data_IF_673236657705
#
_entry.id   IF_673236657705
#
_cell.length_a   1.000
_cell.length_b   1.000
_cell.length_c   1.000
_cell.angle_alpha   90.00
_cell.angle_beta   90.00
_cell.angle_gamma   90.00
#
_symmetry.space_group_name_H-M   'P 1'
#
loop_
_entity.id
_entity.type
_entity.pdbx_description
1 polymer ?
#
# COMPACT_ATOMS: atom_id res chain seq x y z
N UNK A 1 -5.61 -3.39 -10.05
CA UNK A 1 -3.81 -3.37 -9.87
C UNK A 1 -3.48 -2.21 -10.91
N UNK A 2 -3.75 -1.03 -10.77
CA UNK A 2 -3.51 0.40 -11.34
C UNK A 2 -2.83 0.71 -11.41
N UNK A 3 -2.36 1.51 -10.03
CA UNK A 3 -1.18 1.83 -9.81
C UNK A 3 0.47 1.30 -10.18
N UNK A 4 0.04 0.02 -9.87
CA UNK A 4 1.60 -0.90 -9.65
C UNK A 4 1.88 -0.95 -11.08
N UNK A 5 0.68 -0.71 -12.59
CA UNK A 5 1.11 -0.96 -13.91
C UNK A 5 1.90 -0.03 -13.98
N UNK A 6 1.31 1.44 -13.04
CA UNK A 6 1.99 2.66 -13.88
C UNK A 6 2.76 3.34 -12.73
N UNK A 7 3.18 2.55 -11.73
CA UNK A 7 5.11 2.51 -11.40
C UNK A 7 5.87 1.77 -12.10
N UNK A 8 5.20 0.52 -12.92
CA UNK A 8 6.14 -0.63 -13.61
C UNK A 8 6.15 0.07 -15.26
N UNK A 9 5.68 1.30 -15.63
CA UNK A 9 5.55 1.80 -16.79
C UNK A 9 6.17 3.02 -16.77
N UNK A 10 6.46 4.08 -15.62
CA UNK A 10 6.92 5.15 -15.46
C UNK A 10 8.45 5.02 -15.60
N UNK A 11 8.45 5.95 -16.33
CA UNK A 11 10.24 6.31 -16.99
C UNK A 11 11.26 6.27 -16.03
N UNK A 12 11.09 6.46 -15.16
CA UNK A 12 11.85 6.85 -13.58
C UNK A 12 11.80 5.58 -12.84
N UNK A 13 11.33 4.33 -12.59
CA UNK A 13 10.84 3.32 -12.32
C UNK A 13 11.24 2.28 -13.05
N UNK A 14 10.76 1.88 -14.08
CA UNK A 14 10.79 1.17 -14.89
C UNK A 14 11.81 0.32 -15.17
N UNK A 15 13.14 0.61 -15.30
CA UNK A 15 14.20 0.36 -15.35
C UNK A 15 14.64 -0.61 -14.52
N UNK A 16 14.33 -0.38 -12.93
CA UNK A 16 14.22 -0.78 -11.70
C UNK A 16 13.27 -2.12 -11.42
N UNK A 17 12.44 -2.02 -11.70
CA UNK A 17 11.06 -3.12 -11.45
C UNK A 17 11.24 -4.24 -13.18
N UNK A 18 11.44 -5.52 -12.33
CA UNK A 18 11.42 -6.96 -13.16
C UNK A 18 10.50 -7.03 -12.99
N UNK A 19 9.48 -7.24 -12.25
CA UNK A 19 7.84 -7.48 -12.42
C UNK A 19 7.46 -6.69 -11.95
N UNK A 20 6.28 -6.31 -11.99
CA UNK A 20 5.32 -4.99 -11.70
C UNK A 20 4.41 -5.53 -9.93
N UNK A 21 4.52 -4.61 -9.54
CA UNK A 21 4.01 -4.97 -8.11
C UNK A 21 2.74 -5.44 -8.77
N UNK A 22 2.00 -6.49 -7.72
CA UNK A 22 0.25 -6.64 -8.08
C UNK A 22 0.47 -7.39 -6.57
N UNK A 23 -1.27 -7.05 -6.74
CA UNK A 23 -2.32 -7.36 -5.25
C UNK A 23 -2.02 -9.21 -5.31
N UNK A 24 -1.25 -9.80 -4.05
CA UNK A 24 -1.56 -11.30 -3.47
C UNK A 24 -2.94 -11.43 -3.27
N UNK A 25 -2.96 -10.93 -1.97
CA UNK A 25 -4.29 -11.50 -0.98
C UNK A 25 -4.63 -9.82 0.30
N UNK A 26 -5.50 -10.52 0.64
CA UNK A 26 -5.90 -9.89 1.66
C UNK A 26 -4.85 -10.93 2.26
N UNK A 27 -4.09 -10.40 3.94
CA UNK A 27 -3.26 -11.14 4.36
C UNK A 27 -4.12 -11.65 5.76
N UNK A 28 -4.44 -10.75 6.41
CA UNK A 28 -5.47 -10.20 7.94
C UNK A 28 -6.37 -9.63 7.88
N UNK A 29 -7.55 -9.66 8.72
CA UNK A 29 -8.25 -8.60 9.09
C UNK A 29 -7.58 -7.90 10.58
N UNK A 30 -6.77 -6.97 10.47
CA UNK A 30 -6.59 -6.46 12.29
C UNK A 30 -7.69 -6.01 12.75
N UNK A 31 -7.39 -5.59 13.53
CA UNK A 31 -8.79 -5.00 14.47
C UNK A 31 -8.89 -3.61 14.53
N UNK A 32 -8.20 -2.69 14.03
CA UNK A 32 -9.03 -1.66 12.76
C UNK A 32 -8.10 -1.27 11.54
N UNK A 33 -7.72 -2.46 10.83
CA UNK A 33 -7.01 -2.39 9.80
C UNK A 33 -7.69 -4.00 8.51
N UNK A 34 -7.47 -3.42 7.67
CA UNK A 34 -7.34 -4.94 6.64
C UNK A 34 -5.78 -4.35 5.97
N UNK A 35 -4.89 -6.07 5.99
CA UNK A 35 -3.71 -6.51 5.94
C UNK A 35 -3.72 -6.45 4.87
N UNK A 36 -2.89 -5.98 3.56
CA UNK A 36 -2.76 -6.47 2.28
C UNK A 36 -1.14 -6.74 1.82
N UNK A 37 -1.11 -7.90 1.15
CA UNK A 37 -0.29 -8.24 0.71
C UNK A 37 0.18 -8.11 -0.98
N UNK A 38 1.42 -7.31 -0.97
CA UNK A 38 1.25 -6.76 -2.33
C UNK A 38 2.99 -7.50 -3.01
N UNK A 39 3.36 -7.62 -3.65
CA UNK A 39 4.62 -8.35 -4.16
C UNK A 39 5.05 -7.89 -5.93
N UNK A 40 6.42 -7.71 -5.85
CA UNK A 40 7.04 -7.02 -6.87
C UNK A 40 8.29 -7.47 -6.73
N UNK A 41 9.28 -7.85 -8.09
CA UNK A 41 10.44 -7.90 -8.17
C UNK A 41 11.22 -7.04 -8.64
N UNK A 42 12.19 -6.55 -8.07
CA UNK A 42 13.05 -5.10 -8.21
C UNK A 42 14.43 -5.73 -8.46
N UNK A 43 15.26 -4.75 -9.17
CA UNK A 43 16.63 -4.85 -9.26
C UNK A 43 17.52 -4.43 -7.66
N UNK A 44 18.66 -5.28 -7.77
CA UNK A 44 19.00 -5.16 -6.40
C UNK A 44 19.47 -4.20 -5.53
N UNK A 45 19.13 -3.40 -4.26
CA UNK A 45 19.23 -2.16 -3.69
C UNK A 45 18.53 -1.43 -3.89
N UNK A 46 17.31 -1.45 -4.99
CA UNK A 46 15.83 -0.38 -5.33
C UNK A 46 14.81 -0.47 -4.47
N UNK A 47 14.83 -2.29 -3.90
CA UNK A 47 13.37 -2.29 -3.22
C UNK A 47 12.97 -1.66 -2.23
N UNK A 48 13.75 -0.83 -1.83
CA UNK A 48 13.40 0.04 -0.87
C UNK A 48 12.86 1.61 -1.19
N UNK A 49 13.15 1.94 -2.47
CA UNK A 49 13.11 3.17 -3.19
C UNK A 49 11.33 3.03 -4.01
N UNK A 50 11.33 1.54 -4.45
CA UNK A 50 9.94 1.15 -5.44
C UNK A 50 9.29 1.47 -4.72
N UNK A 51 9.13 0.44 -3.33
CA UNK A 51 8.39 0.40 -1.87
C UNK A 51 8.14 1.56 -1.83
N UNK A 52 8.87 2.35 -1.59
CA UNK A 52 8.51 3.77 -0.56
C UNK A 52 7.44 4.60 -2.07
N UNK A 53 7.83 4.54 -3.39
CA UNK A 53 7.24 5.53 -4.34
C UNK A 53 5.65 4.37 -4.28
N UNK A 54 5.38 3.74 -4.61
CA UNK A 54 4.70 2.92 -4.70
C UNK A 54 3.67 2.93 -3.47
N UNK A 55 3.71 2.72 -2.16
CA UNK A 55 3.31 3.48 -1.32
C UNK A 55 2.94 4.87 -1.35
N UNK A 56 3.32 5.90 -1.67
CA UNK A 56 3.14 7.34 -2.20
C UNK A 56 1.98 7.22 -3.10
N UNK A 57 2.06 6.92 -3.95
CA UNK A 57 1.32 6.66 -5.11
C UNK A 57 -0.33 6.14 -4.31
N UNK A 58 0.06 5.21 -3.50
CA UNK A 58 -1.52 4.00 -2.92
C UNK A 58 -2.01 5.03 -2.39
N UNK A 59 -1.14 5.82 -1.67
CA UNK A 59 -2.04 6.99 -0.46
C UNK A 59 -2.33 8.13 -1.30
N UNK A 60 -2.36 8.42 -2.44
CA UNK A 60 -2.86 9.51 -3.21
C UNK A 60 -3.95 9.08 -3.52
N UNK A 61 -4.00 7.79 -4.20
CA UNK A 61 -4.73 6.93 -4.40
C UNK A 61 -6.23 6.57 -3.82
N UNK A 62 -5.64 5.89 -2.58
CA UNK A 62 -6.64 6.39 -1.71
C UNK A 62 -7.22 7.60 -1.30
N UNK A 63 -6.55 8.62 -0.78
CA UNK A 63 -7.16 10.16 -0.77
C UNK A 63 -8.10 10.20 -1.95
N UNK A 64 -8.06 10.01 -2.74
CA UNK A 64 -8.76 10.47 -3.92
C UNK A 64 -9.67 9.40 -4.38
N UNK A 65 -10.09 8.55 -4.01
CA UNK A 65 -11.06 7.22 -3.70
C UNK A 65 -12.21 7.57 -2.39
N UNK A 66 -11.75 8.64 -1.42
CA UNK A 66 -12.10 8.68 -0.22
C UNK A 66 -11.69 7.08 0.83
N UNK A 67 -11.01 6.55 0.76
CA UNK A 67 -10.34 5.94 1.55
C UNK A 67 -9.55 6.42 2.90
N UNK A 68 -10.20 6.15 4.06
CA UNK A 68 -9.37 6.62 4.98
C UNK A 68 -8.48 5.35 5.55
N UNK A 69 -7.23 5.97 5.71
CA UNK A 69 -5.98 4.73 6.23
C UNK A 69 -6.87 4.83 7.59
N UNK A 70 -7.30 3.65 8.29
CA UNK A 70 -7.74 3.17 9.56
C UNK A 70 -6.29 3.86 10.82
N UNK A 71 -7.13 4.50 11.93
CA UNK A 71 -5.99 4.83 12.91
C UNK A 71 -6.75 3.53 13.99
N UNK A 72 -5.83 3.46 15.31
CA UNK A 72 -6.28 2.76 16.15
C UNK A 72 -7.41 3.45 16.65
N UNK A 73 -8.73 2.91 16.77
CA UNK A 73 -10.11 3.45 17.34
C UNK A 73 -9.82 2.43 18.85
N UNK A 74 -10.00 3.45 20.03
CA UNK A 74 -10.36 3.43 21.18
C UNK A 74 -11.83 3.44 21.51
N UNK A 75 -13.06 2.74 21.71
CA UNK A 75 -14.09 3.39 22.36
C UNK A 75 -13.98 2.68 23.71
N UNK A 76 -13.97 4.08 24.38
CA UNK A 76 -14.02 4.24 26.35
C UNK A 76 -15.35 3.99 26.30
N UNK A 77 -15.83 3.37 27.27
CA UNK A 77 -17.21 3.23 28.09
C UNK A 77 -17.01 4.10 29.44
N UNK A 78 -17.68 5.01 29.65
CA UNK A 78 -17.76 5.65 31.05
C UNK A 78 -19.35 4.73 31.46
N UNK A 79 -18.85 3.93 32.89
CA UNK A 79 -20.06 3.80 33.57
C UNK A 79 -20.58 5.42 34.68
N UNK A 80 -21.63 5.70 34.42
CA UNK A 80 -22.15 6.38 35.27
C UNK A 80 -22.52 6.06 36.99
N UNK A 81 -21.54 6.35 38.14
CA UNK A 81 -21.81 5.86 39.00
C UNK A 81 -23.41 6.90 39.59
#
# INVERSE_FOLDING_TARGET
NKVGKELAEDSAWKEYILKPPQFVRVDDFGDSAIIIKILGETKPLKQWDVAGELRKRLKIAFDREGIEIPFPQRVVHQTKS
#
